data_IF_931143757417
#
_entry.id   IF_931143757417
#
_cell.length_a   1.000
_cell.length_b   1.000
_cell.length_c   1.000
_cell.angle_alpha   90.00
_cell.angle_beta   90.00
_cell.angle_gamma   90.00
#
_symmetry.space_group_name_H-M   'P 1'
#
loop_
_entity.id
_entity.type
_entity.pdbx_description
1 polymer ?
#
# COMPACT_ATOMS: atom_id res chain seq x y z
N UNK A 1 -19.12 -7.08 3.18
CA UNK A 1 -19.50 -5.29 2.45
C UNK A 1 -19.05 -5.55 1.54
N UNK A 2 -20.42 -4.81 0.39
CA UNK A 2 -20.24 -4.58 -1.00
C UNK A 2 -19.08 -3.54 -0.94
N UNK A 3 -18.49 -3.95 -2.01
CA UNK A 3 -17.21 -2.52 -2.53
C UNK A 3 -18.26 -1.90 -3.36
N UNK A 4 -17.96 -0.67 -3.72
CA UNK A 4 -18.83 0.68 -5.04
C UNK A 4 -18.79 0.01 -6.40
N UNK A 5 -17.42 -1.15 -6.72
CA UNK A 5 -17.34 -1.44 -7.89
C UNK A 5 -18.45 -2.68 -8.10
N UNK A 6 -18.93 -3.23 -7.23
CA UNK A 6 -19.97 -4.69 -6.83
C UNK A 6 -21.15 -3.39 -7.26
N UNK A 7 -21.56 -3.11 -6.57
CA UNK A 7 -22.86 -2.18 -6.31
C UNK A 7 -22.97 -1.99 -8.33
N UNK A 8 -21.99 -1.18 -9.09
CA UNK A 8 -22.04 -0.80 -10.22
C UNK A 8 -21.84 -1.86 -10.82
N UNK A 9 -21.46 -3.12 -10.74
CA UNK A 9 -21.77 -3.87 -11.85
C UNK A 9 -23.08 -4.65 -11.82
N UNK A 10 -23.49 -4.78 -10.13
CA UNK A 10 -25.09 -4.79 -10.49
C UNK A 10 -26.04 -4.27 -10.94
N UNK A 11 -25.75 -2.77 -10.76
CA UNK A 11 -26.83 -2.22 -11.33
C UNK A 11 -26.66 -2.30 -13.32
N UNK A 12 -24.91 -2.95 -13.34
CA UNK A 12 -24.78 -2.42 -14.81
C UNK A 12 -25.64 -4.35 -15.20
N UNK A 13 -25.79 -5.00 -14.63
CA UNK A 13 -26.27 -6.09 -14.69
C UNK A 13 -27.75 -6.03 -15.53
N UNK A 14 -28.60 -5.29 -14.31
CA UNK A 14 -29.78 -4.68 -14.09
C UNK A 14 -30.15 -4.11 -15.47
N UNK A 15 -29.72 -3.29 -15.56
CA UNK A 15 -29.48 -2.15 -17.00
C UNK A 15 -29.33 -3.30 -18.52
N UNK A 16 -28.50 -4.23 -18.43
CA UNK A 16 -28.53 -5.11 -19.35
C UNK A 16 -29.59 -5.54 -20.14
N UNK A 17 -30.53 -6.32 -18.58
CA UNK A 17 -31.77 -7.22 -18.23
C UNK A 17 -32.62 -6.70 -19.19
N UNK A 18 -32.90 -5.18 -19.07
CA UNK A 18 -33.68 -3.94 -19.52
C UNK A 18 -33.43 -3.55 -20.81
N UNK A 19 -32.75 -4.55 -21.37
CA UNK A 19 -32.00 -4.29 -23.31
C UNK A 19 -31.68 -2.67 -23.16
N UNK A 20 -30.84 -2.32 -21.91
CA UNK A 20 -30.23 -0.74 -22.31
C UNK A 20 -28.87 -1.46 -22.84
N UNK A 21 -27.90 -0.84 -23.96
CA UNK A 21 -26.90 -0.93 -24.74
C UNK A 21 -25.25 -0.14 -23.49
N UNK A 22 -24.59 -0.77 -23.40
CA UNK A 22 -23.28 -0.14 -22.81
C UNK A 22 -22.88 1.11 -22.98
N UNK A 23 -23.27 1.53 -24.67
CA UNK A 23 -23.00 3.16 -24.84
C UNK A 23 -23.73 3.56 -24.10
N UNK A 24 -25.11 3.97 -23.62
CA UNK A 24 -25.74 4.09 -22.90
C UNK A 24 -25.78 4.24 -21.24
N UNK A 25 -25.25 3.13 -20.67
CA UNK A 25 -24.86 3.38 -19.72
C UNK A 25 -23.39 3.77 -19.42
N UNK A 26 -22.34 3.94 -20.39
CA UNK A 26 -21.37 4.61 -20.20
C UNK A 26 -21.74 5.86 -20.11
N UNK A 27 -22.59 6.68 -21.11
CA UNK A 27 -23.06 8.28 -20.87
C UNK A 27 -23.71 8.21 -19.31
N UNK A 28 -24.20 7.40 -18.95
CA UNK A 28 -25.15 7.78 -17.08
C UNK A 28 -23.84 8.02 -16.45
N UNK A 29 -22.93 6.67 -17.09
CA UNK A 29 -22.15 6.51 -15.46
C UNK A 29 -20.54 7.34 -15.90
N UNK A 30 -20.50 7.48 -16.97
CA UNK A 30 -18.83 7.95 -17.28
C UNK A 30 -17.97 7.16 -16.91
N UNK A 31 -18.20 6.00 -17.21
CA UNK A 31 -17.21 4.70 -17.27
C UNK A 31 -17.11 4.56 -18.42
N UNK A 32 -16.18 3.85 -18.54
CA UNK A 32 -15.14 3.72 -19.63
C UNK A 32 -15.81 2.17 -20.49
N UNK A 33 -16.54 1.68 -21.48
CA UNK A 33 -17.06 0.52 -21.30
C UNK A 33 -15.49 -0.30 -21.50
N UNK A 34 -14.59 -0.49 -21.71
CA UNK A 34 -13.61 -1.50 -20.86
C UNK A 34 -13.59 -1.70 -19.64
N UNK A 35 -13.53 -0.85 -19.06
CA UNK A 35 -13.41 -0.77 -17.44
C UNK A 35 -14.70 -1.17 -17.38
N UNK A 36 -15.71 -1.20 -17.16
CA UNK A 36 -16.97 -2.07 -16.80
C UNK A 36 -17.01 -3.54 -17.42
N UNK A 37 -16.41 -3.63 -18.61
CA UNK A 37 -16.70 -5.08 -19.28
C UNK A 37 -15.60 -5.75 -18.34
N UNK A 38 -14.40 -5.33 -18.09
CA UNK A 38 -13.17 -5.68 -16.90
C UNK A 38 -13.63 -6.26 -15.80
N UNK A 39 -14.29 -4.94 -14.93
CA UNK A 39 -15.08 -5.15 -13.54
C UNK A 39 -16.10 -6.65 -13.74
N UNK A 40 -16.55 -6.62 -14.85
CA UNK A 40 -17.98 -7.76 -15.44
C UNK A 40 -17.38 -9.09 -15.37
N UNK A 41 -15.99 -9.26 -16.10
CA UNK A 41 -15.58 -10.27 -16.78
C UNK A 41 -13.66 -10.76 -16.09
N UNK A 42 -13.32 -9.74 -15.43
CA UNK A 42 -11.82 -10.29 -15.16
C UNK A 42 -11.91 -10.16 -13.63
N UNK A 43 -11.72 -9.08 -13.06
CA UNK A 43 -10.86 -9.06 -12.00
C UNK A 43 -11.48 -7.37 -11.44
N UNK A 44 -12.45 -7.22 -10.17
CA UNK A 44 -12.89 -5.54 -9.54
C UNK A 44 -11.77 -5.32 -8.90
N UNK A 45 -10.69 -6.28 -8.00
CA UNK A 45 -9.68 -6.11 -7.77
C UNK A 45 -8.72 -5.06 -7.89
N UNK A 46 -8.26 -3.81 -7.08
CA UNK A 46 -7.10 -3.00 -7.32
C UNK A 46 -5.85 -3.54 -7.72
N UNK A 47 -5.04 -4.06 -8.38
CA UNK A 47 -3.77 -4.40 -8.63
C UNK A 47 -2.31 -3.31 -8.80
N UNK A 48 -3.04 -2.44 -8.46
CA UNK A 48 -1.86 -1.22 -8.27
C UNK A 48 -1.39 -1.08 -6.80
N UNK A 49 -2.13 -1.88 -5.75
CA UNK A 49 -1.94 -1.74 -4.57
C UNK A 49 -1.84 -3.51 -4.20
N UNK A 50 -0.30 -3.63 -3.84
CA UNK A 50 -0.02 -5.30 -4.38
C UNK A 50 0.52 -6.44 -5.27
N UNK A 51 1.11 -5.16 -5.62
CA UNK A 51 2.29 -6.15 -6.50
C UNK A 51 3.63 -6.32 -5.73
N UNK A 52 3.73 -7.72 -5.75
CA UNK A 52 4.75 -8.64 -4.91
C UNK A 52 6.46 -8.14 -5.62
N UNK A 53 5.99 -6.99 -5.24
CA UNK A 53 7.40 -6.05 -5.70
C UNK A 53 8.44 -6.41 -4.20
N UNK A 54 9.79 -7.16 -4.75
CA UNK A 54 10.48 -7.66 -3.73
C UNK A 54 11.49 -6.34 -3.76
N UNK A 55 11.87 -5.75 -2.58
CA UNK A 55 12.51 -4.68 -2.45
C UNK A 55 13.47 -5.24 -1.76
N UNK A 56 15.05 -5.38 -2.64
CA UNK A 56 16.31 -5.89 -1.92
C UNK A 56 16.66 -5.90 -0.88
N UNK A 57 16.31 -4.42 -0.61
CA UNK A 57 17.04 -3.63 0.54
C UNK A 57 15.98 -2.94 1.27
N UNK A 58 14.84 -3.53 1.46
CA UNK A 58 13.67 -3.53 2.48
C UNK A 58 14.45 -4.14 3.46
N UNK A 59 14.04 -3.43 4.44
CA UNK A 59 14.33 -3.84 6.15
C UNK A 59 13.27 -4.67 6.49
N UNK A 60 13.86 -5.99 6.88
CA UNK A 60 12.72 -6.88 7.47
C UNK A 60 12.21 -6.55 8.59
N UNK A 61 11.10 -7.21 9.59
CA UNK A 61 10.38 -7.19 10.45
C UNK A 61 11.59 -7.43 11.87
N UNK A 62 12.59 -8.20 11.72
CA UNK A 62 13.66 -7.92 12.82
C UNK A 62 14.27 -6.57 12.72
N UNK A 63 15.07 -6.50 11.57
CA UNK A 63 15.69 -5.06 11.92
C UNK A 63 14.80 -4.30 12.39
N UNK A 64 14.07 -3.67 11.70
CA UNK A 64 12.66 -2.87 12.24
C UNK A 64 11.96 -2.84 13.49
N UNK A 65 12.41 -4.21 14.26
CA UNK A 65 12.30 -3.99 15.81
C UNK A 65 13.37 -4.03 16.79
N UNK A 66 14.14 -4.00 15.53
CA UNK A 66 15.95 -4.05 16.57
C UNK A 66 16.12 -2.33 16.34
N UNK A 67 15.81 -1.62 15.43
CA UNK A 67 15.88 -0.42 15.47
C UNK A 67 15.03 0.60 16.55
N UNK A 68 13.52 -0.12 16.45
CA UNK A 68 12.54 0.60 17.33
C UNK A 68 13.04 0.25 19.21
N UNK A 69 13.49 -1.16 18.99
CA UNK A 69 14.06 -1.18 20.50
C UNK A 69 15.27 -0.62 21.11
N UNK A 70 16.22 0.04 20.00
CA UNK A 70 17.40 0.28 20.13
C UNK A 70 17.14 1.81 20.81
N UNK A 71 16.52 2.69 19.77
CA UNK A 71 15.90 4.17 19.97
C UNK A 71 15.38 4.08 20.96
N UNK A 72 14.50 3.04 22.00
CA UNK A 72 13.84 3.25 23.16
C UNK A 72 14.40 3.32 24.15
N UNK A 73 16.00 2.29 23.92
CA UNK A 73 16.84 2.19 25.48
C UNK A 73 16.62 3.55 26.25
N UNK A 74 16.56 3.64 27.74
CA UNK A 74 17.12 4.44 28.35
C UNK A 74 18.45 5.15 28.08
N UNK A 75 19.16 4.67 27.79
CA UNK A 75 19.88 5.11 27.57
C UNK A 75 20.19 6.44 25.83
N UNK A 76 19.50 6.63 25.13
CA UNK A 76 19.18 6.63 24.02
C UNK A 76 17.96 7.56 23.29
N UNK A 77 16.74 6.94 24.70
CA UNK A 77 15.37 7.51 24.37
C UNK A 77 15.57 9.43 24.18
N UNK A 78 16.23 9.55 24.66
CA UNK A 78 16.67 11.23 24.76
C UNK A 78 17.46 12.18 23.83
N UNK A 79 18.25 11.00 22.91
CA UNK A 79 18.90 11.47 21.94
C UNK A 79 18.18 11.29 20.38
N UNK A 80 18.38 12.21 19.44
CA UNK A 80 18.23 12.46 18.51
C UNK A 80 19.22 11.30 17.69
N UNK A 81 18.35 11.33 16.08
CA UNK A 81 19.01 9.87 15.98
C UNK A 81 20.42 9.95 14.96
N UNK A 82 21.15 10.77 14.88
CA UNK A 82 22.09 11.10 14.39
C UNK A 82 23.44 10.77 15.42
N UNK A 83 23.00 11.49 16.79
CA UNK A 83 23.86 10.72 17.65
C UNK A 83 23.59 9.98 18.49
N UNK A 84 22.29 8.97 18.53
CA UNK A 84 22.09 7.54 18.05
C UNK A 84 23.69 6.64 16.99
N UNK A 85 23.15 7.13 15.89
CA UNK A 85 24.00 6.54 14.93
C UNK A 85 25.49 7.05 15.46
N UNK A 86 26.33 8.13 15.64
CA UNK A 86 27.03 8.20 16.16
C UNK A 86 27.93 7.26 17.70
N UNK A 87 27.30 6.92 18.57
CA UNK A 87 27.68 6.29 19.88
C UNK A 87 27.46 4.96 19.08
N UNK A 88 26.36 4.54 18.21
CA UNK A 88 26.75 2.79 17.91
C UNK A 88 27.62 2.78 17.07
N UNK A 89 28.25 3.56 16.19
CA UNK A 89 29.34 4.13 15.46
C UNK A 89 30.54 3.46 16.31
N UNK A 90 31.10 4.55 17.71
CA UNK A 90 32.16 4.33 18.40
C UNK A 90 31.73 2.58 19.03
N UNK A 91 30.79 2.31 19.00
CA UNK A 91 30.31 0.40 19.36
C UNK A 91 30.93 -0.26 18.56
N UNK A 92 31.04 0.35 17.12
CA UNK A 92 31.12 -0.69 15.83
C UNK A 92 30.12 -1.52 15.59
N UNK A 93 28.83 -0.98 15.77
CA UNK A 93 27.16 -1.41 15.58
C UNK A 93 26.90 -0.45 15.05
N UNK A 94 25.86 -1.25 13.65
CA UNK A 94 25.48 -0.64 12.75
C UNK A 94 23.89 -1.38 12.62
N UNK A 95 23.05 -0.24 12.78
CA UNK A 95 21.69 -0.61 13.12
C UNK A 95 20.54 -0.03 11.66
N UNK A 96 20.89 0.96 11.36
CA UNK A 96 20.52 1.92 10.23
C UNK A 96 21.20 3.15 10.09
N UNK A 97 21.10 3.78 8.74
CA UNK A 97 21.73 5.13 8.75
C UNK A 97 20.61 6.35 9.05
N UNK A 98 20.72 7.25 9.80
CA UNK A 98 19.96 8.20 10.90
C UNK A 98 18.51 8.91 9.88
N UNK A 99 18.46 8.35 8.39
CA UNK A 99 17.26 8.32 7.32
C UNK A 99 16.60 7.23 7.54
N UNK A 100 17.36 6.21 7.79
CA UNK A 100 16.60 5.00 7.69
C UNK A 100 15.52 5.21 9.53
N UNK A 101 16.80 5.29 10.36
CA UNK A 101 16.15 5.74 12.18
C UNK A 101 14.57 6.47 11.71
N UNK A 102 14.43 7.65 11.33
CA UNK A 102 13.44 8.61 10.79
C UNK A 102 12.44 7.68 10.53
N UNK A 103 13.13 6.98 9.19
CA UNK A 103 11.42 6.26 8.57
C UNK A 103 10.76 5.10 9.38
N UNK A 104 11.63 4.48 10.03
CA UNK A 104 11.31 3.93 11.08
C UNK A 104 10.20 4.32 11.85
#
# INVERSE_FOLDING_TARGET
MKTTKDIICEAVVEAQTANVSLKHIREVTEISIRTLQRWLQQSREDHRKGSSRQVRHKLTNEERNEIIRVVNLPEYRNMNPAEIVAILAENGQYIGSERTIYRV
#
